data_IF_795607585418
#
_entry.id   IF_795607585418
#
_cell.length_a   1.000
_cell.length_b   1.000
_cell.length_c   1.000
_cell.angle_alpha   90.00
_cell.angle_beta   90.00
_cell.angle_gamma   90.00
#
_symmetry.space_group_name_H-M   'P 1'
#
loop_
_entity.id
_entity.type
_entity.pdbx_description
1 polymer ?
#
# COMPACT_ATOMS: atom_id res chain seq x y z
N UNK A 1 55.72 0.48 24.91
CA UNK A 1 54.21 0.94 24.56
C UNK A 1 54.17 0.86 22.99
N UNK A 2 52.94 -0.19 22.67
CA UNK A 2 53.20 -0.59 21.13
C UNK A 2 51.67 0.24 21.15
N UNK A 3 51.57 1.12 19.41
CA UNK A 3 50.52 1.40 19.07
C UNK A 3 49.46 0.12 18.98
N UNK A 4 48.11 -0.17 19.29
CA UNK A 4 47.48 -0.76 18.91
C UNK A 4 46.61 0.35 17.47
N UNK A 5 46.32 -0.47 16.39
CA UNK A 5 45.68 -0.46 15.41
C UNK A 5 44.14 -0.61 15.34
N UNK A 6 43.12 0.81 15.71
CA UNK A 6 42.20 0.41 15.65
C UNK A 6 41.81 0.02 14.46
N UNK A 7 40.92 -1.44 14.41
CA UNK A 7 40.29 -1.99 13.65
C UNK A 7 39.21 -1.56 13.02
N UNK A 8 39.10 -0.45 11.93
CA UNK A 8 37.83 0.19 11.27
C UNK A 8 37.09 -1.10 10.67
N UNK A 9 35.79 -1.22 11.67
CA UNK A 9 34.90 -2.87 11.25
C UNK A 9 34.12 -1.87 10.01
N UNK A 10 34.26 -2.41 9.09
CA UNK A 10 33.46 -2.20 7.87
C UNK A 10 31.72 -2.66 7.97
N UNK A 11 31.09 -1.47 8.29
CA UNK A 11 29.78 -1.67 8.50
C UNK A 11 28.73 -1.50 6.84
N UNK A 12 29.10 -2.80 6.58
CA UNK A 12 28.51 -3.23 5.80
C UNK A 12 26.58 -3.52 5.57
N UNK A 13 26.44 -1.77 5.07
CA UNK A 13 24.60 -1.24 5.14
C UNK A 13 23.96 -2.07 4.01
N UNK A 14 23.21 -3.03 4.72
CA UNK A 14 22.17 -3.95 3.78
C UNK A 14 21.21 -3.36 3.84
N UNK A 15 20.63 -2.98 2.50
CA UNK A 15 19.19 -2.41 2.24
C UNK A 15 18.19 -3.11 1.61
N UNK A 16 17.60 -3.81 2.61
CA UNK A 16 16.24 -4.06 1.95
C UNK A 16 15.78 -4.13 1.41
N UNK A 17 14.41 -3.95 0.02
CA UNK A 17 13.41 -3.17 -0.43
C UNK A 17 12.51 -4.12 -0.43
N UNK A 18 11.78 -3.98 0.73
CA UNK A 18 10.54 -4.75 0.49
C UNK A 18 9.55 -4.62 -1.07
N UNK A 19 9.34 -5.29 -1.87
CA UNK A 19 8.71 -5.22 -2.86
C UNK A 19 7.07 -5.47 -2.19
N UNK A 20 6.56 -4.68 -1.81
CA UNK A 20 5.38 -4.53 -1.42
C UNK A 20 4.22 -4.94 -2.33
N UNK A 21 4.24 -5.56 -3.51
CA UNK A 21 3.19 -5.84 -4.71
C UNK A 21 3.08 -4.66 -5.01
N UNK A 22 2.12 -5.37 -6.12
CA UNK A 22 1.92 -4.14 -7.11
C UNK A 22 0.12 -4.29 -6.81
N UNK A 23 -0.77 -3.03 -7.17
CA UNK A 23 -2.31 -3.33 -7.34
C UNK A 23 -2.74 -4.27 -8.72
N UNK A 24 -3.74 -4.43 -8.05
CA UNK A 24 -4.12 -5.32 -8.92
C UNK A 24 -5.85 -4.83 -9.12
N UNK A 25 -5.79 -4.68 -10.50
CA UNK A 25 -7.24 -3.80 -11.09
C UNK A 25 -8.29 -4.61 -12.06
N UNK A 26 -9.07 -4.29 -11.20
CA UNK A 26 -10.60 -5.27 -12.39
C UNK A 26 -11.47 -3.99 -12.93
N UNK A 27 -12.21 -4.19 -13.91
CA UNK A 27 -13.07 -3.57 -14.48
C UNK A 27 -14.46 -4.48 -14.61
N UNK A 28 -15.39 -4.52 -13.32
CA UNK A 28 -16.96 -4.73 -13.69
C UNK A 28 -17.54 -3.85 -14.56
N UNK A 29 -18.23 -4.77 -15.73
CA UNK A 29 -19.26 -3.75 -17.42
C UNK A 29 -20.26 -3.76 -16.12
N UNK A 30 -20.58 -3.66 -15.13
CA UNK A 30 -21.92 -3.26 -14.03
C UNK A 30 -22.23 -2.19 -14.20
N UNK A 31 -23.39 -2.07 -13.96
CA UNK A 31 -24.15 -0.45 -13.69
C UNK A 31 -23.86 0.10 -12.26
N UNK A 32 -23.35 -0.63 -11.39
CA UNK A 32 -23.15 -0.47 -9.82
C UNK A 32 -22.04 -0.29 -9.69
N UNK A 33 -21.21 -0.70 -10.31
CA UNK A 33 -19.44 -1.06 -9.60
C UNK A 33 -18.73 -0.80 -11.04
N UNK A 34 -17.80 0.02 -11.39
CA UNK A 34 -17.50 0.30 -12.84
C UNK A 34 -15.90 -0.42 -12.53
N UNK A 35 -15.16 0.23 -11.75
CA UNK A 35 -13.88 -0.20 -11.43
C UNK A 35 -13.79 -0.60 -10.02
N UNK A 36 -12.19 -1.93 -9.92
CA UNK A 36 -11.97 -1.56 -8.51
C UNK A 36 -10.47 -1.95 -8.90
N UNK A 37 -9.57 -1.60 -7.52
CA UNK A 37 -8.43 -1.65 -7.63
C UNK A 37 -8.09 -2.42 -6.05
N UNK A 38 -7.28 -3.06 -6.35
CA UNK A 38 -6.66 -3.69 -4.66
C UNK A 38 -5.32 -3.62 -4.45
N UNK A 39 -4.71 -2.68 -3.62
CA UNK A 39 -3.72 -2.52 -3.08
C UNK A 39 -2.79 -3.42 -2.15
N UNK A 40 -1.51 -3.90 -2.55
CA UNK A 40 -0.65 -4.77 -1.34
C UNK A 40 -0.67 -4.64 -0.02
N UNK A 41 -1.25 -3.57 0.20
CA UNK A 41 -1.28 -3.01 1.55
C UNK A 41 -2.84 -3.37 2.35
N UNK A 42 -3.69 -4.08 1.46
CA UNK A 42 -5.32 -4.39 1.74
C UNK A 42 -5.97 -3.84 1.59
N UNK A 43 -5.66 -2.37 1.58
CA UNK A 43 -6.70 -1.45 0.90
C UNK A 43 -7.56 -1.42 -0.72
N UNK A 44 -8.79 -1.26 -0.67
CA UNK A 44 -9.52 -1.90 -1.88
C UNK A 44 -9.90 0.06 -2.05
N UNK A 45 -10.19 0.21 -3.76
CA UNK A 45 -10.82 1.57 -4.48
C UNK A 45 -11.43 0.97 -5.37
N UNK A 46 -13.17 1.57 -5.38
CA UNK A 46 -14.19 1.46 -6.40
C UNK A 46 -14.89 2.19 -6.59
N UNK A 47 -15.04 2.33 -8.04
CA UNK A 47 -16.10 3.66 -8.17
C UNK A 47 -17.45 2.54 -8.72
N UNK A 48 -18.27 3.70 -7.97
CA UNK A 48 -19.94 3.52 -7.85
C UNK A 48 -20.28 4.55 -8.66
N UNK A 49 -21.56 4.04 -9.61
CA UNK A 49 -22.25 4.98 -10.77
C UNK A 49 -22.51 6.69 -9.94
N UNK A 50 -21.82 7.49 -9.47
CA UNK A 50 -21.34 8.88 -8.67
C UNK A 50 -20.76 9.01 -7.89
N UNK A 51 -19.62 8.52 -7.73
CA UNK A 51 -18.80 8.68 -6.42
C UNK A 51 -17.04 7.44 -6.46
N UNK A 52 -15.97 7.36 -5.62
CA UNK A 52 -14.98 6.61 -5.29
C UNK A 52 -15.53 6.39 -3.55
N UNK A 53 -15.31 4.71 -3.72
CA UNK A 53 -15.75 4.46 -1.98
C UNK A 53 -13.77 3.79 -2.17
N UNK A 54 -13.14 4.59 -1.30
CA UNK A 54 -12.11 3.53 -0.29
C UNK A 54 -12.09 2.73 0.47
N UNK A 55 -12.12 1.38 1.06
CA UNK A 55 -12.05 0.61 2.21
C UNK A 55 -10.66 0.39 2.54
N UNK A 56 -10.17 -0.05 3.67
CA UNK A 56 -9.08 -0.33 4.35
C UNK A 56 -9.65 -1.21 5.47
N UNK A 57 -8.47 -2.19 6.14
CA UNK A 57 -8.45 -3.21 7.29
C UNK A 57 -7.65 -2.36 8.16
N UNK A 58 -8.37 -1.97 9.40
CA UNK A 58 -7.79 -1.41 10.65
C UNK A 58 -6.63 -2.38 11.28
N UNK A 59 -6.37 -1.58 12.35
CA UNK A 59 -5.04 -2.94 13.17
C UNK A 59 -5.95 -4.02 13.98
N UNK A 60 -7.18 -3.75 14.19
CA UNK A 60 -7.52 -4.65 14.75
C UNK A 60 -8.47 -5.72 13.73
N UNK A 61 -8.38 -6.04 12.13
CA UNK A 61 -8.67 -6.41 11.49
C UNK A 61 -10.31 -5.91 10.88
N UNK A 62 -10.69 -5.10 11.47
CA UNK A 62 -12.01 -4.49 11.06
C UNK A 62 -11.92 -3.93 9.92
N UNK A 63 -12.85 -3.74 8.56
CA UNK A 63 -13.20 -3.30 7.46
C UNK A 63 -13.84 -2.11 7.79
N UNK A 64 -13.46 -0.69 7.20
CA UNK A 64 -13.72 0.83 7.16
C UNK A 64 -14.15 0.95 5.75
N UNK A 65 -14.91 1.74 5.39
CA UNK A 65 -15.15 2.26 4.14
C UNK A 65 -15.59 3.33 4.12
N UNK A 66 -15.27 4.64 3.37
CA UNK A 66 -15.96 6.19 3.22
C UNK A 66 -15.84 6.49 1.85
N UNK A 67 -16.45 7.38 1.33
CA UNK A 67 -16.78 7.90 0.01
C UNK A 67 -15.87 8.91 -0.16
N UNK A 68 -14.73 8.98 -1.03
CA UNK A 68 -14.16 10.05 -1.19
C UNK A 68 -14.48 10.75 -1.97
N UNK A 69 -14.39 12.44 -1.45
CA UNK A 69 -15.03 13.05 -2.77
C UNK A 69 -13.46 13.66 -3.29
N UNK A 70 -13.75 13.39 -5.11
CA UNK A 70 -12.44 13.74 -5.88
C UNK A 70 -12.79 14.78 -6.50
N UNK A 71 -12.02 16.37 -5.64
CA UNK A 71 -12.56 17.06 -6.57
C UNK A 71 -11.39 17.60 -7.50
N UNK A 72 -12.19 17.83 -8.82
CA UNK A 72 -11.73 18.02 -10.08
C UNK A 72 -10.58 19.04 -10.11
#
# INVERSE_FOLDING_TARGET
VSPVFAQEEEQDIQIEIETGGSPAVGIAGSALINSVVATPDGSVWYSIGGGIVYCSVDEDGNPHCEEVDVED
#
